data_IF_376852544630
#
_entry.id   IF_376852544630
#
_cell.length_a   1.000
_cell.length_b   1.000
_cell.length_c   1.000
_cell.angle_alpha   90.00
_cell.angle_beta   90.00
_cell.angle_gamma   90.00
#
_symmetry.space_group_name_H-M   'P 1'
#
loop_
_entity.id
_entity.type
_entity.pdbx_description
1 polymer ?
#
# COMPACT_ATOMS: atom_id res chain seq x y z
N UNK A 1 6.05 9.87 12.83
CA UNK A 1 5.03 10.41 12.34
C UNK A 1 5.16 11.49 11.20
N UNK A 2 4.82 11.64 10.06
CA UNK A 2 5.26 12.17 8.69
C UNK A 2 3.75 13.02 8.71
N UNK A 3 4.37 14.19 7.94
CA UNK A 3 3.69 15.40 7.17
C UNK A 3 3.98 14.50 5.63
N UNK A 4 2.66 14.31 4.90
CA UNK A 4 2.46 13.80 3.71
C UNK A 4 1.71 15.22 3.13
N UNK A 5 2.24 15.28 1.82
CA UNK A 5 2.08 16.73 1.05
C UNK A 5 2.27 16.70 -0.65
N UNK A 6 2.34 15.18 -1.04
CA UNK A 6 2.62 15.05 -2.67
C UNK A 6 1.36 14.56 -3.19
N UNK A 7 1.06 15.30 -4.54
CA UNK A 7 0.24 15.12 -5.44
C UNK A 7 0.62 13.83 -6.54
N UNK A 8 -0.23 13.18 -7.59
CA UNK A 8 0.19 12.83 -8.50
C UNK A 8 -0.97 12.61 -9.38
N UNK A 9 -0.55 11.87 -10.94
CA UNK A 9 -2.15 11.76 -11.33
C UNK A 9 -2.38 10.44 -10.86
N UNK A 10 -3.87 10.73 -10.72
CA UNK A 10 -4.88 9.60 -10.14
C UNK A 10 -4.71 8.51 -10.91
N UNK A 11 -4.88 7.22 -10.63
CA UNK A 11 -4.96 6.28 -11.19
C UNK A 11 -5.92 5.38 -10.01
N UNK A 12 -6.91 4.61 -11.25
CA UNK A 12 -8.13 3.39 -10.02
C UNK A 12 -7.15 2.63 -9.70
N UNK A 13 -7.75 1.43 -9.02
CA UNK A 13 -7.01 0.45 -8.13
C UNK A 13 -5.98 -1.04 -9.21
N UNK A 14 -6.85 -0.59 -10.28
CA UNK A 14 -6.43 -1.48 -11.28
C UNK A 14 -4.65 -0.93 -12.21
N UNK A 15 -5.01 0.59 -11.44
CA UNK A 15 -3.58 1.31 -12.65
C UNK A 15 -3.89 2.47 -13.90
N UNK A 16 -4.92 2.66 -13.86
CA UNK A 16 -5.80 3.33 -15.78
C UNK A 16 -6.01 4.70 -14.76
N UNK A 17 -5.13 5.10 -15.59
CA UNK A 17 -5.48 6.69 -15.62
C UNK A 17 -6.95 7.25 -15.67
N UNK A 18 -7.20 8.26 -14.69
CA UNK A 18 -8.12 8.95 -14.52
C UNK A 18 -8.31 9.80 -14.85
N UNK A 19 -9.39 10.41 -15.35
CA UNK A 19 -9.76 11.60 -15.85
C UNK A 19 -10.94 12.36 -15.92
N UNK A 20 -11.09 13.73 -15.80
CA UNK A 20 -11.89 15.06 -14.86
C UNK A 20 -12.27 15.81 -16.14
N UNK A 21 -13.68 15.73 -16.63
CA UNK A 21 -14.28 17.20 -17.44
C UNK A 21 -13.03 16.86 -19.12
N UNK A 22 -12.09 15.34 -19.36
CA UNK A 22 -11.73 15.81 -20.42
C UNK A 22 -9.68 15.93 -20.00
N UNK A 23 -9.73 16.05 -19.03
CA UNK A 23 -8.27 16.39 -18.67
C UNK A 23 -7.89 15.22 -17.54
N UNK A 24 -6.54 15.33 -17.12
CA UNK A 24 -6.08 14.14 -16.17
C UNK A 24 -6.32 14.66 -15.22
N UNK A 25 -6.53 13.44 -14.31
CA UNK A 25 -7.17 14.55 -12.66
C UNK A 25 -6.26 14.21 -11.96
N UNK A 26 -5.83 14.73 -10.94
CA UNK A 26 -5.19 14.78 -9.94
C UNK A 26 -5.36 14.12 -9.15
N UNK A 27 -4.54 13.42 -8.44
CA UNK A 27 -4.82 12.81 -7.58
C UNK A 27 -4.84 13.55 -5.98
N UNK A 28 -6.09 13.46 -4.68
CA UNK A 28 -5.81 14.12 -3.50
C UNK A 28 -4.30 13.54 -3.24
N UNK A 29 -3.79 14.04 -1.94
CA UNK A 29 -2.58 13.66 -1.29
C UNK A 29 -2.84 12.60 -0.80
N UNK A 30 -3.91 12.13 0.11
CA UNK A 30 -4.45 10.66 0.65
C UNK A 30 -4.55 9.42 -0.53
N UNK A 31 -4.89 9.77 -1.82
CA UNK A 31 -5.21 9.30 -2.94
C UNK A 31 -3.75 8.60 -3.69
N UNK A 32 -2.83 9.20 -3.54
CA UNK A 32 -1.64 9.25 -4.03
C UNK A 32 -0.53 8.78 -3.34
N UNK A 33 -0.87 8.82 -2.14
CA UNK A 33 0.15 7.70 -1.04
C UNK A 33 -0.47 6.31 -0.99
N UNK A 34 -2.18 6.34 -1.15
CA UNK A 34 -2.63 5.40 -1.41
C UNK A 34 -2.38 4.69 -2.36
N UNK A 35 -2.37 5.20 -3.67
CA UNK A 35 -1.67 4.43 -5.19
C UNK A 35 -0.03 3.83 -4.87
N UNK A 36 0.71 4.64 -4.39
CA UNK A 36 2.30 4.48 -4.26
C UNK A 36 2.03 3.03 -3.14
N UNK A 37 1.48 3.08 -1.97
CA UNK A 37 1.76 1.91 -1.48
C UNK A 37 0.78 0.44 -2.49
N UNK A 38 -0.30 1.03 -3.00
CA UNK A 38 -0.78 -0.01 -3.53
C UNK A 38 0.16 -0.92 -4.57
N UNK A 39 0.66 0.37 -5.38
CA UNK A 39 1.81 0.15 -6.22
C UNK A 39 2.81 -0.89 -5.68
N UNK A 40 3.82 -0.64 -4.80
CA UNK A 40 4.55 -1.38 -4.41
C UNK A 40 4.22 -2.31 -3.81
N UNK A 41 2.77 -2.67 -3.41
CA UNK A 41 2.61 -4.21 -2.54
C UNK A 41 2.01 -4.89 -4.13
N UNK A 42 1.51 -4.77 -5.33
CA UNK A 42 1.42 -5.40 -6.18
C UNK A 42 2.51 -5.63 -7.39
N UNK A 43 3.16 -4.90 -7.07
CA UNK A 43 4.28 -4.79 -8.24
C UNK A 43 5.77 -6.09 -7.83
N UNK A 44 6.38 -6.62 -8.93
CA UNK A 44 6.99 -7.55 -8.78
C UNK A 44 8.75 -6.94 -8.84
N UNK A 45 9.75 -7.55 -7.90
CA UNK A 45 11.12 -6.89 -8.69
C UNK A 45 11.29 -7.33 -9.97
N UNK A 46 10.88 -7.82 -10.80
CA UNK A 46 11.23 -8.54 -12.00
C UNK A 46 10.93 -7.24 -12.81
N UNK A 47 9.70 -6.45 -12.37
CA UNK A 47 8.55 -5.51 -13.12
C UNK A 47 8.96 -4.22 -12.76
N UNK A 48 9.88 -3.84 -11.96
CA UNK A 48 9.96 -2.30 -11.62
C UNK A 48 11.47 -2.51 -11.95
N UNK A 49 12.30 -0.86 -12.38
CA UNK A 49 13.90 -0.49 -12.24
C UNK A 49 14.26 -0.23 -10.93
N UNK A 50 13.43 -0.58 -9.70
CA UNK A 50 13.86 -0.19 -8.55
C UNK A 50 13.10 -1.17 -7.65
N UNK A 51 13.81 -2.47 -8.25
CA UNK A 51 13.12 -4.01 -7.46
C UNK A 51 13.45 -3.60 -5.66
N UNK A 52 14.18 -3.23 -5.39
CA UNK A 52 14.06 -3.25 -3.89
C UNK A 52 13.18 -2.25 -3.23
N UNK A 53 12.26 -1.46 -3.83
CA UNK A 53 11.09 -1.10 -3.63
C UNK A 53 9.98 -1.55 -3.28
N UNK A 54 9.78 -2.98 -3.85
CA UNK A 54 9.19 -3.68 -4.28
C UNK A 54 8.62 -4.37 -3.26
N UNK A 55 7.77 -4.97 -2.89
CA UNK A 55 7.24 -5.81 -1.60
C UNK A 55 7.09 -7.40 -2.48
N UNK A 56 7.16 -7.64 -3.57
CA UNK A 56 7.64 -8.62 -4.12
C UNK A 56 6.77 -10.54 -3.39
N UNK A 57 5.94 -9.93 -3.47
CA UNK A 57 5.14 -10.84 -2.69
C UNK A 57 4.84 -12.48 -3.25
N UNK A 58 4.87 -12.00 -4.80
CA UNK A 58 4.44 -13.27 -5.29
C UNK A 58 5.34 -14.85 -5.22
N UNK A 59 6.47 -14.06 -4.33
CA UNK A 59 7.79 -15.30 -3.74
C UNK A 59 7.10 -16.14 -2.61
N UNK A 60 5.49 -15.81 -2.21
CA UNK A 60 4.84 -16.51 -1.02
C UNK A 60 3.89 -17.52 -1.79
N UNK A 61 3.61 -17.74 -2.71
CA UNK A 61 2.94 -19.04 -3.26
C UNK A 61 3.10 -20.30 -2.62
N UNK A 62 1.66 -20.60 -2.73
CA UNK A 62 2.01 -22.03 -2.32
C UNK A 62 2.21 -22.03 -0.68
N UNK A 63 2.46 -20.94 0.16
CA UNK A 63 3.21 -20.98 1.57
C UNK A 63 2.30 -20.00 2.59
N UNK A 64 0.84 -19.64 2.09
CA UNK A 64 0.05 -18.78 2.67
C UNK A 64 -0.36 -19.40 4.15
N UNK A 65 -0.28 -20.50 4.37
CA UNK A 65 -0.46 -21.57 5.61
C UNK A 65 1.00 -21.60 6.76
N UNK A 66 1.46 -21.05 6.44
CA UNK A 66 2.42 -21.15 7.69
C UNK A 66 3.19 -19.72 8.58
N UNK A 67 2.34 -20.02 9.45
CA UNK A 67 2.88 -18.34 9.93
C UNK A 67 3.98 -17.63 10.43
N UNK A 68 4.70 -18.49 10.02
CA UNK A 68 6.26 -17.96 9.85
C UNK A 68 6.25 -17.28 8.48
N UNK A 69 5.81 -17.47 7.48
CA UNK A 69 5.09 -16.76 6.22
C UNK A 69 4.70 -15.76 6.36
N UNK A 70 3.89 -15.24 7.11
CA UNK A 70 3.06 -14.46 7.56
C UNK A 70 3.70 -13.03 8.16
N UNK A 71 4.92 -12.80 8.91
CA UNK A 71 6.12 -12.37 9.49
C UNK A 71 7.33 -11.96 8.21
N UNK A 72 7.56 -12.76 7.09
CA UNK A 72 8.03 -12.15 6.34
C UNK A 72 7.56 -11.82 5.25
N UNK A 73 6.23 -11.93 4.75
CA UNK A 73 5.26 -11.19 4.31
C UNK A 73 5.58 -9.88 4.94
N UNK A 74 5.21 -9.34 5.94
CA UNK A 74 5.27 -7.94 6.71
C UNK A 74 6.03 -7.66 7.05
N UNK A 75 7.48 -8.22 6.92
CA UNK A 75 9.11 -7.65 6.82
C UNK A 75 9.06 -7.47 5.48
N UNK A 76 8.78 -7.83 4.25
CA UNK A 76 8.57 -7.75 2.76
C UNK A 76 8.00 -6.38 2.95
N UNK A 77 7.28 -5.90 2.89
CA UNK A 77 6.55 -4.79 3.09
C UNK A 77 7.10 -3.64 3.70
N UNK A 78 7.62 -3.90 4.45
CA UNK A 78 8.39 -2.54 5.53
C UNK A 78 9.86 -2.47 5.10
N UNK A 79 10.35 -3.71 4.59
CA UNK A 79 11.37 -3.35 3.63
C UNK A 79 11.31 -2.64 2.09
N UNK A 80 10.41 -2.78 1.71
CA UNK A 80 10.17 -2.28 0.05
C UNK A 80 9.57 -0.90 0.80
N UNK A 81 9.19 -0.16 1.71
CA UNK A 81 8.83 1.02 2.04
C UNK A 81 9.90 1.77 2.99
N UNK A 82 10.85 0.99 2.97
CA UNK A 82 12.08 2.10 3.23
C UNK A 82 12.78 2.43 2.19
N UNK A 83 12.85 1.33 1.11
CA UNK A 83 13.31 1.79 -0.03
C UNK A 83 12.89 2.67 -1.40
N UNK A 84 11.93 2.93 -0.99
CA UNK A 84 10.85 3.55 -1.95
C UNK A 84 10.63 5.28 -1.05
N UNK A 85 10.69 5.19 -0.38
CA UNK A 85 11.21 6.56 0.37
C UNK A 85 9.96 7.56 0.39
N UNK A 86 9.15 6.89 -0.33
CA UNK A 86 7.30 7.45 -0.19
C UNK A 86 7.03 7.86 1.11
N UNK A 87 7.17 6.76 2.22
CA UNK A 87 6.55 7.01 3.66
C UNK A 87 7.24 6.57 4.52
N UNK A 88 7.29 7.56 5.94
CA UNK A 88 8.26 6.56 6.97
C UNK A 88 7.65 5.04 7.05
N UNK A 89 8.46 4.31 7.35
CA UNK A 89 8.24 2.53 7.42
C UNK A 89 7.71 2.77 8.94
N UNK A 90 7.77 3.46 9.86
CA UNK A 90 6.94 3.33 11.02
C UNK A 90 5.97 3.95 11.58
N UNK A 91 5.27 4.60 9.56
CA UNK A 91 3.74 4.91 9.85
C UNK A 91 3.25 4.08 9.38
N UNK A 92 3.46 2.54 9.00
CA UNK A 92 2.75 1.79 8.08
C UNK A 92 2.45 0.26 9.46
N UNK A 93 1.20 0.17 9.58
CA UNK A 93 0.70 -1.36 10.56
C UNK A 93 0.82 -2.19 9.06
N UNK A 94 1.01 -3.23 9.19
CA UNK A 94 1.48 -4.29 8.01
C UNK A 94 0.50 -5.45 8.78
N UNK A 95 -0.55 -6.13 8.39
CA UNK A 95 -1.20 -7.36 9.25
C UNK A 95 -1.36 -8.34 8.45
N UNK A 96 -1.07 -9.63 8.45
CA UNK A 96 -1.24 -10.78 7.88
C UNK A 96 -1.73 -11.46 8.12
N UNK A 97 -3.51 -12.23 8.19
CA UNK A 97 -4.35 -12.93 8.90
C UNK A 97 -4.10 -14.33 8.06
N UNK A 98 -4.55 -15.53 8.28
CA UNK A 98 -5.09 -16.93 7.37
C UNK A 98 -6.56 -16.28 7.87
N UNK A 99 -7.02 -16.48 6.63
CA UNK A 99 -8.47 -16.30 6.33
C UNK A 99 -9.52 -17.85 6.18
N UNK A 100 -8.70 -18.70 5.39
CA UNK A 100 -8.78 -20.22 5.01
C UNK A 100 -7.81 -21.05 4.96
N UNK A 101 -7.47 -22.49 4.55
CA UNK A 101 -6.62 -23.32 4.42
C UNK A 101 -6.06 -22.72 3.55
N UNK A 102 -6.27 -21.45 2.16
CA UNK A 102 -5.73 -21.41 1.02
C UNK A 102 -5.56 -19.85 0.74
N UNK A 103 -6.24 -19.14 1.79
CA UNK A 103 -6.19 -17.92 1.68
C UNK A 103 -5.96 -17.01 2.67
N UNK A 104 -4.92 -15.38 2.71
CA UNK A 104 -4.31 -15.08 3.60
C UNK A 104 -5.00 -13.63 3.55
N UNK A 105 -5.55 -13.11 4.25
CA UNK A 105 -5.97 -11.09 4.70
C UNK A 105 -4.29 -10.89 4.80
N UNK A 106 -4.09 -9.87 3.63
CA UNK A 106 -3.23 -8.81 4.07
C UNK A 106 -4.03 -7.46 4.67
N UNK A 107 -4.02 -6.48 5.36
CA UNK A 107 -3.94 -5.09 5.38
C UNK A 107 -2.69 -4.50 5.88
N UNK A 108 -3.11 -3.52 4.73
CA UNK A 108 -2.03 -2.39 5.45
C UNK A 108 -2.25 -0.92 5.71
N UNK A 109 -2.17 -0.38 6.83
CA UNK A 109 -2.89 0.73 7.31
C UNK A 109 -1.35 1.73 7.01
N UNK A 110 -1.67 2.94 6.58
CA UNK A 110 -0.87 4.03 6.48
C UNK A 110 -1.22 5.31 7.45
N UNK A 111 -0.93 5.42 8.47
CA UNK A 111 -0.95 6.22 9.33
C UNK A 111 -0.07 7.73 9.35
N UNK A 112 -1.11 9.45 9.40
CA UNK A 112 -0.04 10.24 9.53
C UNK A 112 -0.91 11.56 9.31
N UNK A 113 -0.61 12.47 9.17
CA UNK A 113 -1.05 13.92 8.84
C UNK A 113 -0.85 14.29 7.28
N UNK A 114 -2.09 14.51 6.49
CA UNK A 114 -2.12 14.51 5.32
C UNK A 114 -2.24 16.13 5.14
N UNK A 115 -1.84 16.73 3.71
CA UNK A 115 -2.57 18.11 3.16
C UNK A 115 -4.17 18.79 3.84
N UNK A 116 -4.63 17.22 3.10
CA UNK A 116 -5.73 18.35 3.48
C UNK A 116 -6.53 18.22 4.69
N UNK A 117 -5.93 16.98 5.81
CA UNK A 117 -6.43 17.24 6.79
C UNK A 117 -6.37 18.33 7.71
N UNK A 118 -5.22 19.23 7.42
CA UNK A 118 -4.58 20.06 7.85
C UNK A 118 -5.91 21.38 7.75
N UNK A 119 -6.72 21.24 8.67
CA UNK A 119 -7.68 23.16 8.35
C UNK A 119 -6.62 24.13 8.33
N UNK A 120 -6.48 24.91 7.82
CA UNK A 120 -5.66 26.41 8.00
C UNK A 120 -6.06 26.73 9.71
N UNK A 121 -6.98 26.66 10.42
CA UNK A 121 -7.59 27.04 11.55
C UNK A 121 -7.19 26.74 12.80
N UNK A 122 -6.53 25.12 12.75
CA UNK A 122 -6.46 24.36 13.44
C UNK A 122 -4.83 24.48 13.98
N UNK A 123 -4.26 24.44 15.10
CA UNK A 123 -3.10 24.30 16.10
C UNK A 123 -2.88 23.01 15.90
N UNK A 124 -3.44 21.86 16.23
CA UNK A 124 -3.07 20.73 16.59
C UNK A 124 -3.81 19.57 15.33
N UNK A 125 -2.47 19.06 14.05
CA UNK A 125 -2.83 18.30 12.96
C UNK A 125 -3.90 16.96 13.05
N UNK A 126 -4.53 17.09 12.39
CA UNK A 126 -5.30 15.56 12.48
C UNK A 126 -4.91 14.47 11.88
N UNK A 127 -4.54 13.97 12.96
CA UNK A 127 -3.83 12.09 12.18
C UNK A 127 -5.18 11.44 11.98
N UNK A 128 -4.84 11.03 10.04
CA UNK A 128 -5.75 10.40 9.75
C UNK A 128 -5.17 8.89 8.92
N UNK A 129 -5.92 7.78 8.84
CA UNK A 129 -5.44 6.35 8.37
C UNK A 129 -5.61 6.28 7.01
N UNK A 130 -5.32 5.59 5.93
CA UNK A 130 -5.56 5.20 4.85
C UNK A 130 -5.12 3.44 5.60
N UNK A 131 -6.14 2.72 4.12
CA UNK A 131 -6.26 1.50 4.63
C UNK A 131 -6.38 0.78 3.15
N UNK A 132 -5.34 -0.11 3.23
CA UNK A 132 -5.73 -1.37 1.60
C UNK A 132 -5.85 -2.48 2.33
N UNK A 133 -7.25 -3.14 2.27
CA UNK A 133 -7.07 -4.83 2.37
C UNK A 133 -7.15 -5.55 0.97
N UNK A 134 -6.17 -6.55 1.45
CA UNK A 134 -6.37 -7.79 0.27
C UNK A 134 -6.58 -8.86 0.31
N UNK A 135 -7.06 -9.94 -0.08
CA UNK A 135 -7.38 -11.54 -0.06
C UNK A 135 -6.15 -11.95 -0.94
N UNK A 136 -5.22 -12.97 -0.59
CA UNK A 136 -4.12 -13.24 -0.87
C UNK A 136 -4.38 -14.67 -0.92
N UNK A 137 -4.68 -15.15 -2.69
CA UNK A 137 -4.93 -16.68 -2.54
C UNK A 137 -3.95 -17.60 -2.71
N UNK A 138 -3.42 -18.52 -2.18
CA UNK A 138 -2.63 -19.72 -1.71
C UNK A 138 -2.20 -20.19 -3.71
N UNK A 139 -3.31 -20.39 -4.38
CA UNK A 139 -2.60 -20.59 -5.57
C UNK A 139 -1.94 -19.88 -6.45
N UNK A 140 -2.58 -18.59 -6.39
CA UNK A 140 -1.86 -17.10 -7.05
C UNK A 140 -0.64 -16.53 -6.44
N UNK A 141 -0.66 -15.98 -5.50
CA UNK A 141 0.01 -15.07 -4.83
C UNK A 141 -0.44 -13.68 -5.13
N UNK A 142 -0.69 -13.77 -5.60
CA UNK A 142 -1.39 -12.00 -6.52
C UNK A 142 -2.67 -11.68 -5.38
N UNK A 143 -1.88 -10.57 -4.82
CA UNK A 143 -3.38 -9.51 -4.00
C UNK A 143 -4.28 -9.42 -4.65
N UNK A 144 -5.60 -9.86 -4.32
CA UNK A 144 -6.61 -8.97 -4.99
C UNK A 144 -7.44 -8.17 -4.21
N UNK A 145 -7.43 -7.02 -4.40
CA UNK A 145 -7.64 -5.79 -3.38
C UNK A 145 -9.77 -6.20 -2.89
N UNK A 146 -9.33 -5.90 -1.71
CA UNK A 146 -10.95 -5.80 -1.31
C UNK A 146 -11.60 -4.14 -0.89
N UNK A 147 -12.23 -3.94 -1.80
CA UNK A 147 -12.96 -2.46 -1.66
C UNK A 147 -14.31 -2.46 -0.87
#
# INVERSE_FOLDING_TARGET
>A
MAYYVGHDIETDDAGEVQFENGDIKLASTKRTFLQGLNWMIMSSRTESSVPDAMAHLVVYKGRLNIANVHRSIETSIRQAALYQNLFDPNDLDVRVVPIATDAASLTVKLKGVFLEDRLEDQDDPIVSYQTLGYVFPFESATPERVV
#
